data_IF_984984916122
#
_entry.id   IF_984984916122
#
_cell.length_a   1.000
_cell.length_b   1.000
_cell.length_c   1.000
_cell.angle_alpha   90.00
_cell.angle_beta   90.00
_cell.angle_gamma   90.00
#
_symmetry.space_group_name_H-M   'P 1'
#
loop_
_entity.id
_entity.type
_entity.pdbx_description
1 polymer ?
#
# COMPACT_ATOMS: atom_id res chain seq x y z
N UNK A 1 18.22 -8.96 -6.63
CA UNK A 1 16.72 -9.21 -6.83
C UNK A 1 16.46 -11.02 -6.13
N UNK A 2 14.79 -10.73 -5.21
CA UNK A 2 14.55 -11.51 -4.84
C UNK A 2 13.13 -12.55 -5.89
N UNK A 3 13.06 -11.99 -7.05
CA UNK A 3 12.32 -12.17 -7.75
C UNK A 3 10.58 -11.80 -7.44
N UNK A 4 9.60 -11.69 -8.70
CA UNK A 4 8.66 -10.99 -8.33
C UNK A 4 7.88 -11.89 -7.48
N UNK A 5 7.47 -13.11 -7.41
CA UNK A 5 6.96 -14.12 -6.26
C UNK A 5 6.81 -12.97 -4.63
N UNK A 6 8.45 -13.58 -4.57
CA UNK A 6 8.90 -13.24 -2.98
C UNK A 6 8.03 -11.76 -2.93
N UNK A 7 8.83 -10.48 -4.09
CA UNK A 7 7.82 -9.40 -3.52
C UNK A 7 6.42 -9.09 -3.66
N UNK A 8 5.39 -10.30 -4.08
CA UNK A 8 4.27 -10.27 -3.78
C UNK A 8 3.69 -10.88 -2.73
N UNK A 9 4.85 -11.66 -2.31
CA UNK A 9 4.27 -12.29 -0.87
C UNK A 9 4.67 -10.91 0.41
N UNK A 10 5.60 -10.02 0.24
CA UNK A 10 5.90 -8.92 1.06
C UNK A 10 4.76 -8.25 1.24
N UNK A 11 4.09 -8.18 -0.41
CA UNK A 11 2.73 -6.64 -0.22
C UNK A 11 1.76 -7.28 0.19
N UNK A 12 1.52 -8.89 0.22
CA UNK A 12 0.61 -9.73 0.62
C UNK A 12 0.48 -9.62 2.29
N UNK A 13 1.90 -9.86 3.10
CA UNK A 13 1.98 -9.91 4.22
C UNK A 13 2.50 -8.55 4.80
N UNK A 14 2.98 -7.64 4.35
CA UNK A 14 3.28 -6.18 5.42
C UNK A 14 1.98 -5.72 5.64
N UNK A 15 1.99 -5.22 6.62
CA UNK A 15 0.73 -4.32 7.33
C UNK A 15 0.65 -2.59 6.77
N UNK A 16 1.93 -2.31 6.65
CA UNK A 16 2.01 -1.29 6.06
C UNK A 16 3.52 -1.19 5.04
N UNK A 17 3.23 0.02 4.35
CA UNK A 17 4.28 0.45 2.94
C UNK A 17 4.17 1.95 3.20
N UNK A 18 4.93 2.79 2.20
CA UNK A 18 5.61 3.99 2.22
C UNK A 18 4.91 4.28 0.80
N UNK A 19 3.71 5.34 0.72
CA UNK A 19 3.38 5.65 -0.54
C UNK A 19 4.28 7.34 -0.86
N UNK A 20 4.63 7.48 -2.14
CA UNK A 20 5.75 8.51 -2.23
C UNK A 20 4.77 9.12 -3.76
N UNK A 21 4.45 10.33 -3.51
CA UNK A 21 4.07 10.29 -4.99
C UNK A 21 5.11 12.22 -5.19
N UNK A 22 4.52 12.58 -5.88
CA UNK A 22 4.87 14.18 -6.45
C UNK A 22 4.31 15.24 -5.98
N UNK A 23 4.68 15.73 -4.50
CA UNK A 23 4.02 16.94 -3.96
C UNK A 23 3.77 18.23 -4.80
N UNK A 24 3.08 18.97 -4.01
CA UNK A 24 2.97 20.54 -4.14
C UNK A 24 4.34 20.88 -4.60
N UNK A 25 4.35 22.20 -5.19
CA UNK A 25 5.86 22.66 -4.72
C UNK A 25 6.92 22.36 -5.02
N UNK A 26 7.02 21.33 -6.08
CA UNK A 26 8.19 20.60 -6.42
C UNK A 26 8.86 19.68 -5.16
N UNK A 27 8.54 19.34 -4.22
CA UNK A 27 9.02 18.25 -3.03
C UNK A 27 8.42 17.07 -3.74
N UNK A 28 9.04 15.96 -3.49
CA UNK A 28 8.58 14.51 -3.12
C UNK A 28 7.73 14.49 -1.55
N UNK A 29 6.58 13.55 -2.22
CA UNK A 29 5.76 13.39 -0.86
C UNK A 29 5.78 12.41 -0.22
N UNK A 30 6.04 11.62 0.71
CA UNK A 30 6.37 10.17 1.25
C UNK A 30 5.33 10.19 2.14
N UNK A 31 4.52 9.51 2.94
CA UNK A 31 3.95 8.93 4.05
C UNK A 31 3.43 7.64 4.25
N UNK A 32 3.62 6.89 5.04
CA UNK A 32 2.94 5.50 5.14
C UNK A 32 1.53 5.32 5.68
N UNK A 33 1.36 3.96 4.84
CA UNK A 33 -0.18 3.50 4.90
C UNK A 33 -0.36 2.56 5.18
N UNK A 34 -1.52 2.44 5.64
CA UNK A 34 -2.19 0.87 5.89
C UNK A 34 -3.14 0.54 4.13
N UNK A 35 -2.63 -0.60 3.54
CA UNK A 35 -2.74 -1.25 2.59
C UNK A 35 -3.30 -2.52 2.47
N UNK A 36 -3.90 -3.06 1.25
CA UNK A 36 -4.56 -4.02 0.76
C UNK A 36 -3.84 -4.34 -0.49
N UNK A 37 -3.21 -5.46 -0.59
CA UNK A 37 -2.82 -5.90 -1.88
C UNK A 37 -4.06 -7.15 -2.54
N UNK A 38 -4.24 -6.79 -3.90
CA UNK A 38 -4.99 -7.29 -4.55
C UNK A 38 -4.24 -8.06 -5.58
N UNK A 39 -4.28 -9.74 -5.24
CA UNK A 39 -3.01 -10.34 -6.21
C UNK A 39 -4.07 -10.61 -7.42
N UNK A 40 -5.51 -10.71 -7.40
CA UNK A 40 -6.20 -11.45 -8.41
C UNK A 40 -6.41 -10.19 -9.81
N UNK A 41 -6.46 -8.88 -9.43
CA UNK A 41 -6.60 -7.79 -9.98
C UNK A 41 -5.03 -7.11 -9.95
N UNK A 42 -4.50 -7.17 -9.31
CA UNK A 42 -3.06 -6.75 -9.30
C UNK A 42 -3.02 -5.32 -9.12
N UNK A 43 -3.52 -5.10 -7.82
CA UNK A 43 -3.95 -3.57 -7.71
C UNK A 43 -3.67 -3.60 -5.80
N UNK A 44 -3.48 -2.51 -5.54
CA UNK A 44 -2.70 -1.70 -3.94
C UNK A 44 -3.91 -0.97 -3.96
N UNK A 45 -4.62 -1.01 -2.74
CA UNK A 45 -5.92 -0.32 -2.11
C UNK A 45 -5.66 0.00 -0.74
N UNK A 46 -5.84 1.57 -0.83
CA UNK A 46 -5.38 1.97 0.78
C UNK A 46 -6.71 3.33 0.66
N UNK A 47 -7.20 3.66 2.31
CA UNK A 47 -8.18 4.48 2.22
C UNK A 47 -6.99 5.81 3.36
N UNK A 48 -8.18 7.35 3.41
CA UNK A 48 -7.71 8.37 3.54
C UNK A 48 -8.94 9.09 3.50
N UNK A 49 -8.64 10.67 4.38
CA UNK A 49 -9.43 11.06 4.48
C UNK A 49 -9.88 11.79 2.63
N UNK A 50 -10.89 12.51 2.84
CA UNK A 50 -11.59 12.83 1.28
C UNK A 50 -10.80 14.42 0.69
N UNK A 51 -10.19 15.09 1.43
CA UNK A 51 -9.42 16.28 1.13
C UNK A 51 -7.91 16.62 1.96
N UNK A 52 -6.93 16.95 1.47
CA UNK A 52 -5.27 17.28 1.90
C UNK A 52 -4.96 16.96 0.99
N UNK A 53 -3.45 16.85 1.05
CA UNK A 53 -1.98 17.23 0.33
C UNK A 53 -2.25 15.87 -0.63
N UNK A 54 -2.71 14.83 -0.07
CA UNK A 54 -2.29 13.82 -0.71
C UNK A 54 -3.55 13.61 -2.52
N UNK A 55 -4.55 14.27 -1.77
CA UNK A 55 -5.73 14.25 -2.55
C UNK A 55 -4.94 15.33 -4.10
N UNK A 56 -4.77 16.79 -3.52
CA UNK A 56 -4.01 17.79 -4.26
C UNK A 56 -2.99 16.94 -5.08
N UNK A 57 -2.10 16.17 -4.67
CA UNK A 57 -0.56 15.93 -5.05
C UNK A 57 -1.57 14.54 -6.26
N UNK A 58 -1.97 13.87 -6.03
CA UNK A 58 -2.65 12.86 -6.98
C UNK A 58 -3.37 13.26 -7.98
N UNK A 59 -3.91 14.36 -8.01
CA UNK A 59 -5.00 15.22 -8.91
C UNK A 59 -3.90 15.59 -10.07
N UNK A 60 -2.82 16.43 -9.10
CA UNK A 60 -1.64 17.29 -10.41
C UNK A 60 -0.93 15.97 -11.26
N UNK A 61 -1.00 14.85 -10.41
CA UNK A 61 -0.02 13.42 -10.50
C UNK A 61 -0.06 12.41 -10.71
N UNK A 62 -0.49 11.39 -11.15
CA UNK A 62 -1.25 9.72 -10.62
C UNK A 62 -0.01 8.56 -10.39
N UNK A 63 1.43 9.23 -10.97
CA UNK A 63 2.59 8.58 -11.08
C UNK A 63 2.58 8.37 -9.47
N UNK A 64 2.80 7.13 -8.91
CA UNK A 64 3.41 6.96 -7.50
C UNK A 64 4.15 5.77 -7.34
N UNK A 65 4.96 5.58 -6.39
CA UNK A 65 6.20 4.75 -6.25
C UNK A 65 5.30 4.07 -4.31
N UNK A 66 5.32 3.01 -4.41
CA UNK A 66 4.97 2.76 -3.33
C UNK A 66 6.21 1.29 -2.73
N UNK A 67 6.29 1.06 -1.89
CA UNK A 67 7.71 0.49 -0.81
C UNK A 67 7.19 -0.19 0.21
N UNK A 68 7.22 -1.67 0.56
CA UNK A 68 7.15 -2.17 1.48
C UNK A 68 8.36 -2.75 2.38
N UNK A 69 8.26 -3.13 2.73
CA UNK A 69 10.01 -3.77 3.59
C UNK A 69 9.79 -4.69 5.09
N UNK A 70 10.64 -5.48 4.85
CA UNK A 70 10.43 -6.84 6.18
C UNK A 70 11.21 -7.84 5.85
N UNK A 71 10.72 -8.90 6.78
CA UNK A 71 11.45 -10.21 6.51
C UNK A 71 13.26 -10.37 7.02
N UNK A 72 13.15 -9.49 8.02
CA UNK A 72 14.46 -8.80 8.60
C UNK A 72 15.20 -10.48 9.86
N UNK A 73 16.33 -10.76 8.82
CA UNK A 73 17.05 -11.87 9.40
C UNK A 73 18.51 -11.61 9.56
N UNK A 74 18.55 -12.06 10.75
CA UNK A 74 20.32 -11.83 11.31
C UNK A 74 20.81 -13.62 10.89
N UNK A 75 21.63 -13.26 9.84
CA UNK A 75 22.37 -14.41 9.15
C UNK A 75 23.91 -14.70 10.01
N UNK A 76 23.72 -15.25 10.86
CA UNK A 76 24.72 -16.12 11.60
C UNK A 76 25.90 -16.25 10.71
N UNK A 77 26.45 -16.60 9.68
CA UNK A 77 27.38 -16.41 8.71
C UNK A 77 28.14 -15.12 8.60
N UNK A 78 27.32 -13.84 8.52
CA UNK A 78 27.42 -12.54 8.28
C UNK A 78 27.83 -11.75 9.25
N UNK A 79 26.41 -12.15 10.42
CA UNK A 79 26.83 -11.23 11.53
C UNK A 79 26.38 -9.81 11.41
N UNK A 80 25.41 -9.96 10.43
CA UNK A 80 24.73 -8.25 9.93
C UNK A 80 23.12 -8.63 9.65
N UNK A 81 22.52 -7.61 9.84
CA UNK A 81 20.77 -8.16 9.57
C UNK A 81 20.86 -8.26 7.82
N UNK A 82 19.97 -8.69 7.75
CA UNK A 82 19.41 -8.63 6.44
C UNK A 82 17.79 -8.31 6.04
N UNK A 83 17.56 -7.90 4.97
CA UNK A 83 16.07 -7.40 5.05
C UNK A 83 15.65 -6.93 3.81
N UNK A 84 14.19 -7.58 3.04
CA UNK A 84 13.37 -7.81 2.01
C UNK A 84 13.00 -6.52 1.88
N UNK A 85 12.77 -5.97 0.59
CA UNK A 85 11.97 -4.91 0.36
C UNK A 85 11.34 -5.05 -1.07
N UNK A 86 10.18 -4.58 -1.24
CA UNK A 86 9.32 -4.19 -2.74
C UNK A 86 9.26 -3.23 -3.27
N UNK A 87 9.52 -2.66 -4.37
CA UNK A 87 8.92 -1.37 -4.90
C UNK A 87 8.26 -1.21 -6.05
N UNK A 88 6.92 -0.80 -5.54
CA UNK A 88 6.46 -0.76 -7.25
C UNK A 88 5.92 0.58 -7.89
N UNK A 89 6.19 0.68 -8.88
CA UNK A 89 5.92 2.09 -9.78
C UNK A 89 4.43 1.82 -10.23
N UNK A 90 3.66 2.38 -10.22
CA UNK A 90 2.14 2.59 -10.99
C UNK A 90 1.58 3.82 -10.72
N UNK A 91 0.08 4.04 -10.97
CA UNK A 91 -0.34 4.98 -11.21
C UNK A 91 -1.66 4.67 -9.95
N UNK A 92 -1.93 5.92 -9.37
CA UNK A 92 -3.06 5.90 -8.31
C UNK A 92 -4.07 7.01 -8.48
N UNK A 93 -5.40 6.28 -8.88
CA UNK A 93 -6.60 6.96 -9.10
C UNK A 93 -7.99 6.96 -7.47
N UNK A 94 -8.31 7.60 -7.41
CA UNK A 94 -9.42 8.02 -6.40
C UNK A 94 -10.64 7.20 -6.69
N UNK A 95 -10.88 5.96 -5.93
CA UNK A 95 -12.15 5.48 -6.08
C UNK A 95 -13.54 6.72 -6.08
N UNK A 96 -14.29 6.63 -6.98
CA UNK A 96 -15.76 7.51 -6.74
C UNK A 96 -16.58 6.44 -5.51
N UNK A 97 -17.10 7.13 -4.58
CA UNK A 97 -18.05 6.61 -3.60
C UNK A 97 -19.50 5.93 -4.38
N UNK A 98 -19.32 4.60 -3.68
CA UNK A 98 -20.35 3.26 -4.67
C UNK A 98 -20.00 2.00 -3.69
N UNK A 99 -20.69 1.00 -4.49
CA UNK A 99 -20.51 -0.45 -4.43
C UNK A 99 -18.60 -1.02 -4.60
N UNK A 100 -18.48 -0.22 -5.76
CA UNK A 100 -16.74 -0.63 -5.82
C UNK A 100 -16.24 -0.57 -4.60
N UNK A 101 -16.28 0.84 -4.30
CA UNK A 101 -15.17 1.47 -3.21
C UNK A 101 -15.33 0.76 -1.81
N UNK A 102 -16.81 0.52 -1.61
CA UNK A 102 -17.51 0.01 0.07
C UNK A 102 -17.17 -1.65 -0.48
N UNK A 103 -16.57 -2.36 -1.59
CA UNK A 103 -16.27 -3.61 -1.82
C UNK A 103 -14.72 -3.75 -1.52
N UNK A 104 -14.45 -2.92 -2.00
CA UNK A 104 -12.71 -2.60 -1.63
C UNK A 104 -12.47 -2.45 -0.44
N UNK A 105 -13.01 -1.14 0.55
CA UNK A 105 -13.13 -1.27 1.78
C UNK A 105 -13.08 -2.31 2.64
N UNK A 106 -14.17 -3.09 2.74
CA UNK A 106 -14.18 -4.28 3.26
C UNK A 106 -13.44 -5.21 2.74
N UNK A 107 -12.39 -5.44 1.76
CA UNK A 107 -11.38 -6.29 1.78
C UNK A 107 -10.38 -5.99 2.55
N UNK A 108 -10.23 -4.54 2.92
CA UNK A 108 -9.17 -3.91 3.10
C UNK A 108 -9.35 -4.37 4.85
N UNK A 109 -10.61 -3.76 5.33
CA UNK A 109 -10.54 -4.18 6.80
C UNK A 109 -10.73 -5.35 7.42
N UNK A 110 -11.13 -6.30 6.13
CA UNK A 110 -10.31 -7.91 6.75
C UNK A 110 -9.24 -8.31 6.69
N UNK A 111 -8.33 -7.68 6.07
CA UNK A 111 -6.72 -7.85 6.51
C UNK A 111 -6.71 -7.44 7.67
N UNK A 112 -7.36 -6.60 8.52
CA UNK A 112 -6.94 -5.94 9.81
C UNK A 112 -7.51 -6.25 10.68
N UNK A 113 -8.73 -6.58 10.34
CA UNK A 113 -10.12 -6.56 11.89
C UNK A 113 -9.73 -8.46 11.85
N UNK A 114 -9.90 -9.15 12.96
CA UNK A 114 -9.67 -10.60 13.31
C UNK A 114 -11.34 -11.44 12.41
N UNK A 115 -12.23 -10.48 12.77
CA UNK A 115 -13.65 -10.67 12.49
C UNK A 115 -14.55 -9.93 11.07
N UNK A 116 -15.61 -10.72 10.80
CA UNK A 116 -15.89 -9.86 9.69
C UNK A 116 -16.92 -8.84 10.54
N UNK A 117 -17.55 -9.19 11.41
CA UNK A 117 -18.52 -8.28 12.24
C UNK A 117 -17.64 -6.96 12.94
N UNK A 118 -16.08 -6.99 13.17
CA UNK A 118 -15.53 -6.08 13.52
C UNK A 118 -15.07 -5.07 12.40
N UNK A 119 -14.98 -5.90 11.55
CA UNK A 119 -14.70 -4.66 9.93
C UNK A 119 -15.94 -4.44 9.74
N UNK A 120 -17.02 -4.64 9.47
CA UNK A 120 -18.61 -4.27 8.91
C UNK A 120 -18.77 -2.72 10.05
N UNK A 121 -18.78 -3.42 11.74
CA UNK A 121 -19.06 -2.46 12.57
C UNK A 121 -18.29 -0.93 12.20
N UNK A 122 -16.85 -0.95 11.70
CA UNK A 122 -16.12 0.27 11.65
C UNK A 122 -16.26 0.69 10.51
N UNK A 123 -16.52 -0.22 9.22
CA UNK A 123 -17.06 0.27 7.85
C UNK A 123 -18.80 1.49 7.82
N UNK A 124 -18.97 0.52 8.82
CA UNK A 124 -20.73 1.40 9.17
C UNK A 124 -20.13 2.67 10.04
N UNK A 125 -19.22 3.03 10.67
CA UNK A 125 -18.88 3.98 11.79
C UNK A 125 -17.74 4.94 10.83
N UNK A 126 -17.17 4.21 10.01
CA UNK A 126 -15.92 5.48 9.23
C UNK A 126 -16.50 5.48 8.06
N UNK A 127 -16.83 4.74 7.21
CA UNK A 127 -16.52 4.19 5.58
C UNK A 127 -17.28 5.38 4.82
N UNK A 128 -18.32 6.01 5.24
CA UNK A 128 -18.62 6.93 4.58
C UNK A 128 -17.63 9.03 4.59
N UNK A 129 -16.65 8.45 5.25
CA UNK A 129 -15.72 9.63 5.45
C UNK A 129 -14.64 9.01 4.69
N UNK A 130 -14.63 7.67 4.62
CA UNK A 130 -12.80 7.80 3.71
C UNK A 130 -13.18 7.43 2.43
N UNK A 131 -12.17 8.71 1.84
CA UNK A 131 -11.39 8.46 0.25
C UNK A 131 -10.98 7.27 -0.08
N UNK A 132 -11.36 6.08 -0.73
CA UNK A 132 -10.58 4.82 -1.11
C UNK A 132 -9.75 5.18 -2.59
N UNK A 133 -8.46 4.81 -2.31
CA UNK A 133 -7.41 5.18 -3.32
C UNK A 133 -7.53 3.46 -4.16
N UNK A 134 -6.56 3.35 -5.52
CA UNK A 134 -6.61 2.27 -6.05
C UNK A 134 -5.15 3.13 -6.61
N UNK A 135 -3.92 1.76 -6.56
CA UNK A 135 -2.91 1.96 -7.54
C UNK A 135 -2.89 0.53 -8.32
N UNK A 136 -2.71 1.10 -9.16
CA UNK A 136 -2.49 0.01 -10.72
C UNK A 136 -1.09 -0.03 -11.04
N UNK A 137 -1.00 -1.63 -10.73
CA UNK A 137 0.60 -1.58 -10.54
C UNK A 137 0.94 -2.15 -12.22
N UNK A 138 2.12 -1.22 -12.11
CA UNK A 138 3.01 -1.27 -13.70
C UNK A 138 3.84 -2.16 -13.83
N UNK A 139 4.83 -1.56 -12.36
CA UNK A 139 5.87 -2.34 -12.38
C UNK A 139 6.41 -2.54 -10.68
N UNK A 140 7.08 -4.17 -10.92
CA UNK A 140 7.18 -4.13 -9.40
C UNK A 140 8.30 -5.38 -9.31
N UNK A 141 9.20 -4.76 -8.49
CA UNK A 141 10.63 -5.22 -8.24
C UNK A 141 10.49 -5.78 -6.90
N UNK A 142 11.56 -6.70 -6.11
CA UNK A 142 12.30 -6.79 -4.85
C UNK A 142 13.59 -7.23 -4.94
N UNK A 143 13.63 -7.03 -3.83
CA UNK A 143 15.34 -7.35 -3.56
C UNK A 143 15.75 -7.35 -1.88
N UNK A 144 16.97 -8.33 -1.66
CA UNK A 144 17.41 -8.57 -0.30
C UNK A 144 18.40 -7.57 -0.19
N UNK A 145 18.75 -6.91 0.74
CA UNK A 145 19.85 -6.52 1.02
C UNK A 145 20.41 -6.50 2.35
N UNK A 146 21.85 -6.85 2.94
CA UNK A 146 22.45 -6.98 3.95
C UNK A 146 22.48 -5.63 4.37
N UNK A 147 21.95 -5.08 5.90
CA UNK A 147 21.83 -4.13 6.63
C UNK A 147 23.97 -3.92 7.08
N UNK A 148 24.64 -2.54 7.02
CA UNK A 148 25.56 -2.63 7.69
C UNK A 148 25.59 -1.23 8.32
#
# INVERSE_FOLDING_TARGET
>A
DIGVEAAEQLLLHCRRGVLAMNGVEGYPYAVPVNFYFDQESYKIYFHGAKAGHKIEALRACDKVCFTVYGNETIKEEAWAPFMQSAVVFGRCRLLENGPEAMARLKQFAMKYYPEEQLADEEIAHAGKAAQMFEIEIEHLSGKEVQER
#
